data_IF_159870116160
#
_entry.id   IF_159870116160
#
_cell.length_a   1.000
_cell.length_b   1.000
_cell.length_c   1.000
_cell.angle_alpha   90.00
_cell.angle_beta   90.00
_cell.angle_gamma   90.00
#
_symmetry.space_group_name_H-M   'P 1'
#
loop_
_entity.id
_entity.type
_entity.pdbx_description
1 polymer ?
#
# COMPACT_ATOMS: atom_id res chain seq x y z
N UNK A 1 -58.67 -24.56 15.71
CA UNK A 1 -57.70 -25.10 14.78
C UNK A 1 -56.63 -23.78 15.28
N UNK A 2 -55.80 -23.77 15.62
CA UNK A 2 -54.67 -22.66 16.91
C UNK A 2 -53.86 -22.26 15.82
N UNK A 3 -54.45 -20.83 15.88
CA UNK A 3 -53.29 -19.58 15.72
C UNK A 3 -51.92 -19.26 16.46
N UNK A 4 -51.28 -20.30 16.84
CA UNK A 4 -49.76 -20.02 17.47
C UNK A 4 -48.70 -20.92 16.45
N UNK A 5 -48.14 -19.89 15.49
CA UNK A 5 -47.08 -19.66 15.06
C UNK A 5 -46.48 -18.63 15.14
N UNK A 6 -45.74 -18.53 16.03
CA UNK A 6 -44.15 -18.31 16.47
C UNK A 6 -43.83 -16.67 16.22
N UNK A 7 -44.09 -15.36 16.59
CA UNK A 7 -43.21 -14.67 16.99
C UNK A 7 -41.97 -15.74 17.72
N UNK A 8 -41.21 -14.84 16.91
CA UNK A 8 -39.49 -14.75 17.45
C UNK A 8 -39.28 -14.20 18.21
N UNK A 9 -39.74 -14.86 19.46
CA UNK A 9 -39.34 -13.88 20.43
C UNK A 9 -38.04 -14.27 21.49
N UNK A 10 -37.63 -12.71 21.43
CA UNK A 10 -36.38 -12.15 22.42
C UNK A 10 -35.04 -13.20 22.27
N UNK A 11 -34.40 -12.72 21.50
CA UNK A 11 -32.76 -12.56 22.11
C UNK A 11 -32.09 -11.43 21.63
N UNK A 12 -32.06 -10.15 21.71
CA UNK A 12 -31.24 -9.27 21.94
C UNK A 12 -29.79 -9.52 22.91
N UNK A 13 -29.14 -10.55 22.74
CA UNK A 13 -28.05 -11.13 23.21
C UNK A 13 -26.85 -10.45 22.77
N UNK A 14 -26.06 -9.31 23.19
CA UNK A 14 -24.99 -8.88 22.54
C UNK A 14 -24.58 -9.81 21.50
N UNK A 15 -24.39 -9.05 20.47
CA UNK A 15 -23.83 -10.00 19.02
C UNK A 15 -22.33 -9.55 18.91
N UNK A 16 -21.60 -10.32 20.14
CA UNK A 16 -20.41 -9.82 19.19
C UNK A 16 -20.31 -10.06 17.97
N UNK A 17 -19.69 -9.07 17.12
CA UNK A 17 -19.56 -8.96 16.18
C UNK A 17 -19.08 -10.27 15.11
N UNK A 18 -20.07 -11.11 14.58
CA UNK A 18 -19.51 -12.45 14.04
C UNK A 18 -17.71 -11.97 13.00
N UNK A 19 -17.13 -13.15 13.57
CA UNK A 19 -15.96 -13.23 12.98
C UNK A 19 -15.71 -13.73 11.81
N UNK A 20 -15.86 -12.25 10.83
CA UNK A 20 -16.06 -12.25 9.39
C UNK A 20 -14.52 -11.92 8.82
N UNK A 21 -14.67 -12.63 7.66
CA UNK A 21 -13.29 -12.02 7.15
C UNK A 21 -13.35 -10.39 6.55
N UNK A 22 -14.45 -9.49 6.96
CA UNK A 22 -14.27 -8.49 5.91
C UNK A 22 -14.12 -7.43 7.13
N UNK A 23 -14.96 -7.56 8.29
CA UNK A 23 -14.38 -7.27 9.67
C UNK A 23 -12.88 -6.84 9.89
N UNK A 24 -12.35 -8.27 10.03
CA UNK A 24 -11.06 -8.62 10.25
C UNK A 24 -9.90 -8.24 9.35
N UNK A 25 -10.48 -7.31 7.81
CA UNK A 25 -9.78 -6.90 7.16
C UNK A 25 -9.83 -5.78 7.30
N UNK A 26 -11.09 -4.76 7.49
CA UNK A 26 -11.29 -3.84 7.64
C UNK A 26 -10.13 -3.12 9.57
N UNK A 27 -10.08 -4.02 10.02
CA UNK A 27 -9.31 -3.53 11.53
C UNK A 27 -8.07 -4.01 11.06
N UNK A 28 -7.65 -4.75 10.12
CA UNK A 28 -6.02 -5.04 9.95
C UNK A 28 -5.58 -3.91 9.20
N UNK A 29 -6.08 -3.44 8.38
CA UNK A 29 -5.95 -2.17 7.49
C UNK A 29 -5.74 -0.82 7.89
N UNK A 30 -6.57 -0.35 9.15
CA UNK A 30 -6.70 0.44 9.70
C UNK A 30 -5.73 0.64 10.75
N UNK A 31 -5.46 -0.59 11.60
CA UNK A 31 -4.08 -0.41 12.31
C UNK A 31 -2.43 -0.16 11.31
N UNK A 32 -2.94 -1.33 9.96
CA UNK A 32 -1.38 -0.51 9.37
C UNK A 32 -1.52 0.47 8.97
N UNK A 33 -2.50 1.24 8.55
CA UNK A 33 -2.30 2.38 8.32
C UNK A 33 -1.94 3.60 8.98
N UNK A 34 -2.38 3.33 10.50
CA UNK A 34 -1.95 4.24 11.66
C UNK A 34 -0.51 3.83 12.08
N UNK A 35 -0.41 2.96 11.87
CA UNK A 35 1.35 2.74 11.89
C UNK A 35 2.30 3.66 10.89
N UNK A 36 1.37 3.33 9.54
CA UNK A 36 2.27 4.74 8.28
C UNK A 36 1.67 5.60 8.79
N UNK A 37 0.93 6.39 9.26
CA UNK A 37 0.68 7.50 9.65
C UNK A 37 1.87 8.29 10.68
N UNK A 38 1.77 7.28 11.96
CA UNK A 38 2.75 7.40 12.78
C UNK A 38 4.27 7.77 12.03
N UNK A 39 4.26 6.70 11.32
CA UNK A 39 5.79 6.69 10.78
C UNK A 39 5.93 8.17 9.70
N UNK A 40 4.83 8.35 9.11
CA UNK A 40 5.28 9.78 8.27
C UNK A 40 5.27 10.69 9.22
N UNK A 41 4.18 10.92 10.43
CA UNK A 41 4.33 12.34 11.67
C UNK A 41 5.80 11.83 12.19
N UNK A 42 6.61 11.13 11.88
CA UNK A 42 7.92 10.69 13.49
C UNK A 42 7.68 10.67 14.34
N UNK A 43 6.12 9.89 14.56
CA UNK A 43 5.88 9.37 15.96
C UNK A 43 6.73 7.80 16.06
N UNK A 44 6.64 7.24 17.50
CA UNK A 44 7.24 6.01 17.24
C UNK A 44 6.25 5.43 17.58
N UNK A 45 6.20 4.46 16.34
CA UNK A 45 5.49 3.60 15.91
C UNK A 45 6.09 2.30 16.35
N UNK A 46 6.59 1.77 17.32
CA UNK A 46 7.44 0.82 18.08
C UNK A 46 6.35 0.48 19.61
N UNK A 47 6.02 1.64 20.03
CA UNK A 47 4.75 2.25 20.97
C UNK A 47 3.68 1.85 20.84
N UNK A 48 3.44 2.16 19.28
CA UNK A 48 1.81 2.45 18.48
C UNK A 48 1.55 0.97 18.11
N UNK A 49 2.32 0.13 18.01
CA UNK A 49 2.39 -1.39 17.33
C UNK A 49 2.17 -1.81 18.94
N UNK A 50 2.72 -1.59 19.83
CA UNK A 50 2.04 -2.34 20.97
C UNK A 50 0.62 -2.41 21.90
N UNK A 51 0.71 -0.62 22.09
CA UNK A 51 -0.90 -0.19 22.06
C UNK A 51 -2.00 -1.04 21.26
N UNK A 52 -1.32 -1.08 19.61
CA UNK A 52 -2.29 -1.99 19.00
C UNK A 52 -2.40 -3.23 19.33
N UNK A 53 -1.37 -4.14 19.69
CA UNK A 53 -1.51 -5.62 19.81
C UNK A 53 -2.31 -5.82 21.43
N UNK A 54 -2.13 -4.56 22.47
CA UNK A 54 -2.74 -4.92 23.71
C UNK A 54 -4.47 -4.71 23.47
N UNK A 55 -5.05 -4.03 22.44
CA UNK A 55 -6.31 -3.53 22.15
C UNK A 55 -6.74 -4.80 21.39
N UNK A 56 -6.17 -5.45 20.22
CA UNK A 56 -6.53 -6.56 19.38
C UNK A 56 -6.61 -7.81 20.90
N UNK A 57 -5.54 -7.58 21.76
CA UNK A 57 -5.43 -8.98 22.61
C UNK A 57 -7.05 -8.97 23.65
N UNK A 58 -7.37 -7.80 24.12
CA UNK A 58 -8.32 -7.00 24.70
C UNK A 58 -9.50 -7.70 24.17
N UNK A 59 -9.84 -7.29 22.64
CA UNK A 59 -10.91 -7.63 22.02
C UNK A 59 -10.83 -9.21 21.79
N UNK A 60 -9.51 -10.11 21.68
CA UNK A 60 -9.96 -10.95 21.50
C UNK A 60 -10.27 -11.73 22.55
N UNK A 61 -10.51 -11.37 23.86
CA UNK A 61 -10.96 -12.01 25.23
C UNK A 61 -12.23 -11.38 25.46
N UNK A 62 -13.09 -10.49 24.31
CA UNK A 62 -14.05 -10.28 24.22
C UNK A 62 -14.89 -11.60 23.31
N UNK A 63 -14.66 -12.15 22.62
CA UNK A 63 -14.78 -13.17 21.61
C UNK A 63 -15.26 -14.69 22.63
N UNK A 64 -16.14 -15.42 22.10
CA UNK A 64 -16.35 -16.20 22.30
C UNK A 64 -15.07 -17.69 22.02
N UNK A 65 -14.99 -18.56 22.98
CA UNK A 65 -13.20 -19.38 22.65
C UNK A 65 -13.76 -20.01 21.06
N UNK A 66 -14.73 -19.99 20.46
CA UNK A 66 -14.59 -20.87 19.15
C UNK A 66 -14.12 -19.55 18.06
N UNK A 67 -14.55 -18.73 17.97
CA UNK A 67 -14.00 -17.52 17.30
C UNK A 67 -13.00 -16.79 17.61
N UNK A 68 -12.00 -16.98 18.79
CA UNK A 68 -10.75 -16.26 18.91
C UNK A 68 -9.75 -17.22 18.18
N UNK A 69 -9.81 -18.45 17.77
CA UNK A 69 -8.79 -18.84 16.93
C UNK A 69 -9.06 -18.77 15.60
N UNK A 70 -10.17 -18.52 15.13
CA UNK A 70 -10.39 -18.14 13.89
C UNK A 70 -10.27 -16.48 13.87
N UNK A 71 -10.45 -15.25 14.25
CA UNK A 71 -9.80 -14.01 14.78
C UNK A 71 -8.21 -14.35 14.09
N UNK A 72 -7.95 -14.37 15.37
CA UNK A 72 -6.33 -14.78 15.81
C UNK A 72 -5.88 -14.76 14.11
N UNK A 73 -5.82 -16.05 13.58
CA UNK A 73 -5.89 -16.92 12.29
C UNK A 73 -6.40 -15.79 11.10
N UNK A 74 -7.34 -15.08 11.09
CA UNK A 74 -7.48 -13.97 10.18
C UNK A 74 -7.05 -12.89 10.35
N UNK A 75 -6.75 -12.38 11.52
CA UNK A 75 -5.86 -11.14 11.71
C UNK A 75 -4.38 -11.05 10.98
N UNK A 76 -3.37 -11.84 11.56
CA UNK A 76 -2.40 -12.47 10.97
C UNK A 76 -2.50 -12.33 9.64
N UNK A 77 -3.68 -13.34 8.67
CA UNK A 77 -3.46 -13.22 7.19
C UNK A 77 -4.07 -11.87 6.37
N UNK A 78 -4.91 -11.10 7.51
CA UNK A 78 -4.70 -9.81 6.15
C UNK A 78 -3.91 -8.71 7.01
N UNK A 79 -3.10 -8.70 8.06
CA UNK A 79 -2.38 -7.81 8.62
C UNK A 79 -1.24 -8.53 7.59
N UNK A 80 -0.68 -9.38 7.39
CA UNK A 80 0.31 -9.64 6.50
C UNK A 80 -0.10 -9.39 4.87
N UNK A 81 -1.05 -9.67 4.42
CA UNK A 81 -1.75 -8.97 3.11
C UNK A 81 -1.44 -7.62 2.87
N UNK A 82 -2.13 -6.85 3.88
CA UNK A 82 -1.86 -5.27 4.05
C UNK A 82 0.14 -4.85 4.02
N UNK A 83 0.36 -5.55 4.38
CA UNK A 83 1.96 -5.42 4.61
C UNK A 83 2.24 -5.51 3.29
N UNK A 84 2.26 -6.95 2.27
CA UNK A 84 2.28 -7.15 1.30
C UNK A 84 2.30 -6.03 0.36
N UNK A 85 0.77 -5.91 0.12
CA UNK A 85 0.48 -4.96 -0.63
C UNK A 85 1.46 -3.61 -0.43
N UNK A 86 1.79 -3.00 0.60
CA UNK A 86 2.15 -1.54 0.53
C UNK A 86 3.10 -1.74 -0.17
N UNK A 87 4.27 -2.88 0.68
CA UNK A 87 5.68 -2.84 -0.11
C UNK A 87 5.98 -3.38 -1.63
N UNK A 88 4.50 -4.26 -2.18
CA UNK A 88 4.64 -4.17 -3.83
C UNK A 88 4.55 -2.86 -4.27
N UNK A 89 3.03 -1.69 -3.69
CA UNK A 89 3.19 -0.32 -3.77
C UNK A 89 4.06 0.33 -4.26
N UNK A 90 5.00 0.32 -3.12
CA UNK A 90 6.63 0.94 -2.79
C UNK A 90 7.32 0.82 -3.94
N UNK A 91 7.27 -0.94 -3.92
CA UNK A 91 8.20 -1.87 -4.97
C UNK A 91 8.02 -0.43 -6.58
N UNK A 92 6.33 -0.85 -6.92
CA UNK A 92 5.78 -0.39 -7.92
C UNK A 92 6.56 0.95 -8.39
N UNK A 93 6.72 1.92 -7.06
CA UNK A 93 6.54 3.66 -7.20
C UNK A 93 8.08 3.69 -7.66
N UNK A 94 9.13 2.82 -7.24
CA UNK A 94 10.29 3.07 -7.03
C UNK A 94 11.22 2.67 -8.45
N UNK A 95 9.94 1.28 -8.76
CA UNK A 95 10.58 1.15 -10.04
C UNK A 95 10.06 1.80 -11.43
N UNK A 96 9.04 2.58 -11.26
CA UNK A 96 8.49 3.49 -12.29
C UNK A 96 9.35 4.85 -12.47
N UNK A 97 9.48 5.56 -10.95
CA UNK A 97 10.87 5.95 -10.53
C UNK A 97 12.00 6.16 -11.71
N UNK A 98 12.52 4.76 -10.97
CA UNK A 98 13.91 4.52 -11.85
C UNK A 98 13.67 4.69 -13.64
N UNK A 99 12.67 4.01 -13.82
CA UNK A 99 12.29 4.26 -15.14
C UNK A 99 12.04 5.66 -16.04
N UNK A 100 11.74 5.86 -14.98
CA UNK A 100 11.37 7.78 -15.45
C UNK A 100 12.65 8.42 -15.68
N UNK A 101 13.72 8.04 -14.89
CA UNK A 101 15.27 8.93 -14.66
C UNK A 101 15.56 7.98 -16.33
N UNK A 102 15.97 6.51 -16.40
CA UNK A 102 16.64 6.67 -17.69
C UNK A 102 15.95 7.29 -18.92
N UNK A 103 14.82 7.37 -19.00
CA UNK A 103 14.19 7.51 -20.05
C UNK A 103 14.51 8.95 -20.31
N UNK A 104 14.58 9.86 -19.20
CA UNK A 104 14.75 11.19 -19.15
C UNK A 104 16.33 11.40 -19.38
N UNK A 105 17.20 10.47 -18.81
CA UNK A 105 18.83 10.30 -19.05
C UNK A 105 18.96 10.23 -20.61
N UNK A 106 18.05 9.10 -20.96
CA UNK A 106 18.28 8.42 -22.63
C UNK A 106 17.98 9.22 -23.66
N UNK A 107 16.87 10.56 -23.36
CA UNK A 107 16.48 11.47 -24.17
C UNK A 107 17.32 12.71 -24.09
N UNK A 108 18.28 12.69 -23.61
CA UNK A 108 18.91 14.05 -23.00
C UNK A 108 20.49 13.67 -24.12
N UNK A 109 20.89 12.02 -24.34
CA UNK A 109 22.04 11.73 -25.06
C UNK A 109 21.69 11.66 -26.28
N UNK A 110 20.61 11.54 -26.24
CA UNK A 110 19.59 11.69 -27.58
C UNK A 110 19.65 12.96 -28.61
N UNK A 111 19.56 13.95 -28.03
CA UNK A 111 19.13 15.51 -28.22
C UNK A 111 20.72 16.17 -28.49
N UNK A 112 21.65 15.54 -27.41
CA UNK A 112 22.88 16.19 -27.49
C UNK A 112 23.51 15.84 -28.68
N UNK A 113 23.58 14.72 -29.38
CA UNK A 113 24.26 14.21 -30.56
C UNK A 113 23.64 14.46 -31.53
N UNK A 114 22.34 14.74 -31.76
CA UNK A 114 21.83 15.38 -32.67
C UNK A 114 22.37 16.83 -32.96
N UNK A 115 22.14 17.59 -32.10
CA UNK A 115 23.13 18.76 -31.94
C UNK A 115 24.45 19.27 -32.29
N UNK A 116 25.32 18.51 -31.47
CA UNK A 116 26.68 18.08 -32.29
C UNK A 116 27.02 18.16 -34.02
N UNK A 117 25.81 16.65 -34.04
CA UNK A 117 26.14 16.51 -35.76
C UNK A 117 25.07 17.93 -36.64
N UNK A 118 24.85 18.55 -36.14
CA UNK A 118 24.14 19.60 -36.99
C UNK A 118 25.25 20.80 -37.25
N UNK A 119 26.26 20.77 -35.52
CA UNK A 119 26.58 22.10 -35.59
C UNK A 119 28.11 21.76 -36.38
N UNK A 120 28.59 20.17 -36.05
CA UNK A 120 29.72 19.83 -37.42
C UNK A 120 29.70 19.99 -38.53
N UNK A 121 28.24 19.49 -38.87
CA UNK A 121 28.40 20.19 -40.96
C UNK A 121 28.16 21.77 -40.87
N UNK A 122 27.72 22.30 -40.44
CA UNK A 122 27.84 23.72 -40.05
C UNK A 122 29.16 24.46 -40.14
N UNK A 123 29.89 23.82 -39.86
CA UNK A 123 31.44 24.25 -39.93
C UNK A 123 31.95 23.73 -40.64
N UNK A 124 31.90 22.49 -40.95
CA UNK A 124 32.18 21.90 -42.27
C UNK A 124 31.90 22.70 -43.88
N UNK A 125 30.61 22.90 -44.16
CA UNK A 125 29.99 23.66 -45.13
C UNK A 125 30.96 25.35 -45.08
N UNK A 126 31.15 25.66 -43.65
CA UNK A 126 31.35 27.00 -43.69
C UNK A 126 33.11 26.82 -44.31
N UNK A 127 33.87 25.83 -43.77
CA UNK A 127 35.63 25.78 -44.19
C UNK A 127 35.13 25.56 -46.04
N UNK A 128 34.19 24.93 -46.09
CA UNK A 128 34.71 23.87 -47.61
C UNK A 128 34.21 25.72 -48.96
N UNK A 129 33.46 26.60 -48.06
CA UNK A 129 33.34 27.69 -48.75
C UNK A 129 34.36 28.61 -48.86
N UNK A 130 35.02 28.47 -47.50
CA UNK A 130 36.27 29.21 -47.40
C UNK A 130 37.32 29.15 -47.97
N UNK A 131 37.45 27.93 -48.27
CA UNK A 131 38.34 27.06 -49.58
C UNK A 131 38.30 27.51 -50.53
N UNK A 132 36.91 27.48 -51.57
CA UNK A 132 36.34 27.54 -52.72
C UNK A 132 36.35 29.02 -53.24
N UNK A 133 36.64 30.13 -51.85
CA UNK A 133 36.28 31.48 -52.33
C UNK A 133 38.03 32.02 -52.54
#
# INVERSE_FOLDING_TARGET
MNLEKEIPSSAEGSVAPAVDRAFVRNLAVKNFEALQAAAIAGKNTHQLALDQSDEIEDFIKTLPSEDRSKFSTLYEQELNAATQASINKTMAINSQTANQLLDNATKTNNVSIWISLIVFFIVLISFIKMIKN
#
